data_IF_594129280840
#
_entry.id   IF_594129280840
#
_cell.length_a   1.000
_cell.length_b   1.000
_cell.length_c   1.000
_cell.angle_alpha   90.00
_cell.angle_beta   90.00
_cell.angle_gamma   90.00
#
_symmetry.space_group_name_H-M   'P 1'
#
loop_
_entity.id
_entity.type
_entity.pdbx_description
1 polymer ?
#
# COMPACT_ATOMS: atom_id res chain seq x y z
N UNK A 1 31.74 -8.02 -19.77
CA UNK A 1 30.87 -7.85 -18.59
C UNK A 1 31.07 -5.97 -18.68
N UNK A 2 29.64 -5.25 -18.80
CA UNK A 2 29.53 -4.01 -18.55
C UNK A 2 28.06 -4.07 -17.64
N UNK A 3 28.06 -3.11 -16.74
CA UNK A 3 27.02 -2.61 -15.50
C UNK A 3 26.93 -1.78 -15.86
N UNK A 4 24.97 -1.48 -15.67
CA UNK A 4 24.41 -0.12 -15.51
C UNK A 4 23.62 -0.33 -14.36
N UNK A 5 23.81 1.14 -13.73
CA UNK A 5 22.12 1.14 -13.14
C UNK A 5 20.87 1.22 -13.86
N UNK A 6 20.14 0.93 -13.07
CA UNK A 6 18.33 0.87 -14.32
C UNK A 6 17.51 1.16 -13.43
N UNK A 7 16.16 1.31 -14.14
CA UNK A 7 14.88 1.33 -13.43
C UNK A 7 14.88 3.04 -12.29
N UNK A 8 14.28 2.36 -11.42
CA UNK A 8 14.01 3.21 -10.22
C UNK A 8 14.90 4.06 -9.83
N UNK A 9 16.18 4.26 -9.71
CA UNK A 9 17.11 4.76 -9.35
C UNK A 9 17.27 5.82 -10.65
N UNK A 10 17.61 5.55 -11.40
CA UNK A 10 17.70 6.24 -12.76
C UNK A 10 16.37 7.09 -12.62
N UNK A 11 14.74 6.46 -12.54
CA UNK A 11 13.67 7.83 -12.54
C UNK A 11 14.08 8.70 -11.36
N UNK A 12 14.38 8.03 -10.30
CA UNK A 12 14.32 9.04 -9.10
C UNK A 12 15.29 10.06 -9.22
N UNK A 13 16.36 9.71 -9.62
CA UNK A 13 17.89 10.55 -10.03
C UNK A 13 17.14 11.66 -11.52
N UNK A 14 16.60 11.10 -12.06
CA UNK A 14 15.94 12.06 -12.76
C UNK A 14 15.27 12.95 -12.34
N UNK A 15 14.35 13.04 -11.26
CA UNK A 15 13.42 13.63 -10.93
C UNK A 15 13.91 14.43 -9.80
N UNK A 16 15.31 14.36 -9.52
CA UNK A 16 15.63 14.65 -7.77
C UNK A 16 15.44 14.27 -6.40
N UNK A 17 14.83 13.14 -6.89
CA UNK A 17 14.41 12.37 -5.42
C UNK A 17 15.14 11.87 -4.82
N UNK A 18 15.30 11.60 -3.24
CA UNK A 18 16.66 10.87 -2.96
C UNK A 18 16.49 9.11 -3.22
N UNK A 19 17.72 8.63 -3.52
CA UNK A 19 18.47 7.73 -3.98
C UNK A 19 17.77 6.53 -2.72
N UNK A 20 17.27 5.51 -2.43
CA UNK A 20 17.29 4.63 -1.57
C UNK A 20 18.48 3.50 -2.02
N UNK A 21 17.96 2.40 -3.13
CA UNK A 21 18.85 1.43 -3.58
C UNK A 21 19.10 1.86 -4.69
N UNK A 22 20.21 1.32 -5.45
CA UNK A 22 20.19 1.04 -6.78
C UNK A 22 20.31 -0.23 -7.48
N UNK A 23 19.84 -0.82 -8.17
CA UNK A 23 19.61 -1.76 -9.32
C UNK A 23 20.58 -2.01 -10.31
N UNK A 24 21.29 -2.59 -10.48
CA UNK A 24 22.47 -2.86 -11.89
C UNK A 24 21.73 -3.95 -12.78
N UNK A 25 21.70 -3.60 -13.64
CA UNK A 25 21.82 -5.04 -15.41
C UNK A 25 23.47 -5.61 -15.52
N UNK A 26 23.46 -6.14 -15.19
CA UNK A 26 24.97 -6.88 -16.17
C UNK A 26 24.73 -7.38 -17.58
N UNK A 27 25.05 -7.13 -18.49
CA UNK A 27 25.11 -7.32 -19.68
C UNK A 27 26.70 -8.06 -20.34
N UNK A 28 26.58 -9.38 -20.87
CA UNK A 28 27.85 -9.99 -21.74
C UNK A 28 28.85 -10.77 -20.33
N UNK A 29 28.34 -11.24 -19.24
CA UNK A 29 28.27 -11.79 -18.26
C UNK A 29 27.60 -13.15 -18.28
N UNK A 30 28.33 -14.79 -17.68
CA UNK A 30 27.66 -15.96 -17.09
C UNK A 30 27.41 -15.77 -15.35
N UNK A 31 26.59 -16.69 -15.00
CA UNK A 31 26.44 -16.59 -13.27
C UNK A 31 28.35 -17.03 -12.96
N UNK A 32 28.71 -17.62 -13.63
CA UNK A 32 29.85 -18.61 -13.30
C UNK A 32 30.74 -17.35 -13.15
N UNK A 33 30.71 -16.52 -14.01
CA UNK A 33 31.67 -15.07 -14.51
C UNK A 33 31.45 -14.06 -13.18
N UNK A 34 29.80 -13.77 -12.41
CA UNK A 34 29.51 -13.26 -11.50
C UNK A 34 30.64 -13.65 -10.12
N UNK A 35 30.39 -15.07 -10.25
CA UNK A 35 30.80 -15.96 -8.97
C UNK A 35 32.26 -15.82 -8.90
N UNK A 36 33.14 -15.87 -9.89
CA UNK A 36 34.55 -15.83 -9.99
C UNK A 36 35.06 -14.29 -9.32
N UNK A 37 34.36 -13.58 -9.86
CA UNK A 37 34.46 -12.13 -9.32
C UNK A 37 33.97 -11.51 -7.86
N UNK A 38 33.39 -12.78 -7.04
CA UNK A 38 33.87 -12.77 -6.17
C UNK A 38 31.91 -11.96 -5.37
N UNK A 39 30.96 -12.20 -6.33
CA UNK A 39 29.25 -11.71 -6.80
C UNK A 39 28.76 -12.97 -5.85
N UNK A 40 28.21 -12.59 -4.79
CA UNK A 40 27.12 -13.76 -4.27
C UNK A 40 25.62 -14.10 -5.03
N UNK A 41 25.28 -15.04 -5.31
CA UNK A 41 23.78 -15.08 -5.78
C UNK A 41 22.81 -15.01 -4.67
N UNK A 42 21.70 -14.54 -4.81
CA UNK A 42 20.64 -13.80 -3.74
C UNK A 42 19.45 -14.56 -4.80
N UNK A 43 18.30 -15.06 -4.58
CA UNK A 43 16.98 -16.05 -5.13
C UNK A 43 17.30 -17.33 -6.12
N UNK A 44 16.30 -18.08 -6.02
CA UNK A 44 16.44 -19.36 -6.37
C UNK A 44 15.99 -19.11 -8.38
N UNK A 45 15.07 -18.52 -8.13
CA UNK A 45 14.35 -18.38 -9.51
C UNK A 45 15.18 -17.30 -11.14
N UNK A 46 16.15 -16.16 -10.51
CA UNK A 46 16.37 -15.20 -11.09
C UNK A 46 17.98 -15.20 -10.87
N UNK A 47 19.12 -14.81 -12.12
CA UNK A 47 20.35 -14.72 -11.51
C UNK A 47 20.85 -13.25 -11.59
N UNK A 48 19.97 -13.12 -10.09
CA UNK A 48 20.72 -11.96 -9.26
C UNK A 48 21.29 -11.92 -8.35
N UNK A 49 22.76 -11.39 -7.87
CA UNK A 49 23.61 -11.19 -7.28
C UNK A 49 24.06 -10.05 -6.20
N UNK A 50 25.03 -10.44 -5.26
CA UNK A 50 25.25 -9.43 -4.20
C UNK A 50 26.75 -9.04 -4.56
N UNK A 51 26.76 -7.56 -5.28
CA UNK A 51 28.09 -6.89 -4.94
C UNK A 51 28.79 -7.28 -3.74
N UNK A 52 30.31 -7.27 -3.86
CA UNK A 52 31.05 -8.53 -2.63
C UNK A 52 31.50 -7.11 -2.15
N UNK A 53 31.21 -5.75 -1.73
CA UNK A 53 31.44 -4.78 -1.34
C UNK A 53 30.10 -4.02 -0.80
N UNK A 54 29.46 -3.29 -1.61
CA UNK A 54 28.57 -2.71 -1.63
C UNK A 54 27.07 -3.36 -1.23
N UNK A 55 27.53 -4.50 -1.50
CA UNK A 55 25.55 -5.34 -1.39
C UNK A 55 24.77 -5.32 -1.74
N UNK A 56 24.60 -4.04 -3.01
CA UNK A 56 24.04 -3.37 -4.05
C UNK A 56 23.53 -4.82 -4.61
N UNK A 57 22.62 -4.83 -5.55
CA UNK A 57 21.84 -6.24 -6.66
C UNK A 57 22.13 -5.54 -7.95
N UNK A 58 23.00 -6.82 -8.50
CA UNK A 58 23.35 -7.21 -9.69
C UNK A 58 22.61 -8.08 -10.41
N UNK A 59 21.40 -7.79 -11.23
CA UNK A 59 21.12 -8.65 -12.27
C UNK A 59 21.54 -9.17 -13.53
N UNK A 60 22.09 -10.49 -13.83
CA UNK A 60 22.24 -10.55 -15.30
C UNK A 60 20.91 -10.01 -16.21
N UNK A 61 21.96 -9.15 -17.75
CA UNK A 61 20.32 -8.84 -18.18
C UNK A 61 19.94 -10.35 -19.01
N UNK A 62 18.82 -10.05 -18.89
CA UNK A 62 17.75 -11.40 -19.55
C UNK A 62 16.43 -11.00 -19.96
N UNK A 63 15.76 -11.68 -20.94
CA UNK A 63 14.54 -11.94 -21.68
C UNK A 63 13.66 -12.46 -20.46
N UNK A 64 12.54 -12.77 -20.69
CA UNK A 64 11.47 -13.36 -19.96
C UNK A 64 10.09 -13.81 -21.38
N UNK A 65 9.71 -15.17 -21.07
CA UNK A 65 8.66 -15.74 -21.96
C UNK A 65 7.58 -16.32 -21.43
N UNK A 66 6.64 -15.46 -20.97
CA UNK A 66 5.28 -15.97 -20.52
C UNK A 66 5.14 -17.63 -21.28
N UNK A 67 5.34 -18.96 -20.58
CA UNK A 67 4.80 -20.34 -20.47
C UNK A 67 4.03 -20.74 -20.24
N UNK A 68 2.92 -20.10 -19.60
CA UNK A 68 2.13 -20.88 -18.59
C UNK A 68 1.13 -19.48 -18.00
N UNK A 69 0.06 -20.15 -17.71
CA UNK A 69 -0.66 -18.80 -16.71
C UNK A 69 -0.34 -18.59 -15.37
N UNK A 70 -0.66 -17.22 -15.08
CA UNK A 70 -0.19 -16.81 -13.68
C UNK A 70 1.37 -16.77 -13.47
N UNK A 71 1.75 -16.24 -12.14
CA UNK A 71 2.78 -15.94 -11.97
C UNK A 71 3.95 -16.86 -11.77
N UNK A 72 3.51 -18.49 -12.10
CA UNK A 72 4.75 -19.80 -12.11
C UNK A 72 5.07 -19.57 -14.00
N UNK A 73 4.35 -19.15 -14.66
CA UNK A 73 4.67 -19.27 -15.91
C UNK A 73 5.55 -18.33 -16.99
N UNK A 74 6.87 -18.19 -16.41
CA UNK A 74 7.29 -17.74 -16.73
C UNK A 74 8.93 -18.71 -17.39
N UNK A 75 9.83 -18.40 -18.58
CA UNK A 75 11.02 -19.27 -18.54
C UNK A 75 12.00 -17.68 -18.64
N UNK A 76 12.91 -18.11 -17.90
CA UNK A 76 13.83 -16.78 -18.03
C UNK A 76 15.22 -17.72 -18.61
N UNK A 77 15.59 -16.31 -19.73
CA UNK A 77 16.51 -16.48 -20.00
C UNK A 77 17.46 -15.84 -19.86
N UNK A 78 18.57 -16.22 -20.02
CA UNK A 78 19.87 -14.92 -18.91
C UNK A 78 21.00 -15.52 -19.58
N UNK A 79 21.84 -14.85 -20.92
CA UNK A 79 22.97 -15.27 -21.64
C UNK A 79 23.60 -13.85 -21.92
N UNK A 80 25.06 -14.44 -22.01
CA UNK A 80 25.98 -13.21 -22.18
C UNK A 80 25.42 -12.20 -23.66
N UNK A 81 24.71 -13.02 -24.72
CA UNK A 81 24.10 -12.58 -25.89
C UNK A 81 22.75 -11.49 -25.68
N UNK A 82 21.83 -11.52 -24.49
CA UNK A 82 20.86 -10.79 -24.46
C UNK A 82 21.49 -8.99 -23.98
N UNK A 83 20.70 -8.48 -24.65
CA UNK A 83 21.19 -7.03 -24.44
C UNK A 83 20.23 -5.95 -23.65
N UNK A 84 21.02 -4.73 -23.31
CA UNK A 84 20.57 -3.94 -22.59
C UNK A 84 19.60 -3.68 -22.88
N UNK A 85 18.57 -3.16 -24.02
CA UNK A 85 17.77 -2.92 -25.11
C UNK A 85 16.68 -4.17 -24.61
N UNK A 86 17.07 -4.96 -24.88
CA UNK A 86 15.73 -6.52 -24.25
C UNK A 86 15.52 -6.83 -23.38
N UNK A 87 16.30 -6.81 -22.22
CA UNK A 87 16.11 -6.31 -20.91
C UNK A 87 15.09 -5.11 -20.11
N UNK A 88 15.46 -3.96 -21.07
CA UNK A 88 14.84 -2.79 -20.54
C UNK A 88 13.40 -2.72 -21.15
N UNK A 89 13.53 -3.49 -22.35
CA UNK A 89 12.04 -3.79 -23.32
C UNK A 89 10.60 -4.63 -22.12
N UNK A 90 11.14 -5.60 -21.46
CA UNK A 90 10.61 -6.62 -20.98
C UNK A 90 10.26 -5.43 -19.36
N UNK A 91 10.15 -4.69 -19.15
CA UNK A 91 9.46 -3.74 -17.92
C UNK A 91 8.52 -3.13 -17.78
N UNK A 92 7.92 -2.41 -16.99
CA UNK A 92 6.72 -2.49 -17.20
C UNK A 92 6.05 -0.86 -17.83
N UNK A 93 6.98 0.04 -17.46
CA UNK A 93 6.66 1.57 -17.82
C UNK A 93 7.87 1.96 -18.76
N UNK A 94 8.23 2.91 -19.35
CA UNK A 94 9.43 3.96 -19.93
C UNK A 94 10.17 4.75 -18.83
N UNK A 95 9.59 5.18 -18.07
CA UNK A 95 9.74 5.77 -16.84
C UNK A 95 10.95 4.70 -16.01
N UNK A 96 10.65 3.67 -15.88
CA UNK A 96 11.19 2.77 -15.23
C UNK A 96 12.38 1.58 -16.38
N UNK A 97 12.49 2.09 -17.86
CA UNK A 97 12.96 1.54 -18.75
C UNK A 97 14.07 2.00 -19.53
N UNK A 98 14.94 2.89 -18.23
CA UNK A 98 16.04 3.78 -18.37
C UNK A 98 17.46 3.05 -17.70
N UNK A 99 18.57 3.34 -18.94
CA UNK A 99 19.85 2.88 -17.47
C UNK A 99 20.81 4.10 -17.89
N UNK A 100 21.76 4.10 -16.80
CA UNK A 100 22.37 4.75 -16.80
C UNK A 100 23.81 4.27 -16.78
N UNK A 101 24.78 4.50 -17.73
CA UNK A 101 26.19 3.60 -18.18
C UNK A 101 27.17 4.48 -16.70
N UNK A 102 28.34 3.52 -16.66
CA UNK A 102 29.47 4.36 -15.89
C UNK A 102 29.87 5.64 -15.80
N UNK A 103 30.11 6.12 -16.89
CA UNK A 103 30.81 7.60 -17.61
C UNK A 103 29.18 8.47 -17.10
N UNK A 104 28.32 7.94 -16.81
CA UNK A 104 26.95 8.33 -16.64
C UNK A 104 26.07 8.82 -17.67
N UNK A 105 25.88 8.46 -18.82
CA UNK A 105 25.76 8.57 -19.92
C UNK A 105 24.21 8.01 -19.81
N UNK A 106 22.78 8.36 -20.32
CA UNK A 106 21.64 8.26 -19.96
C UNK A 106 21.58 7.41 -21.26
N UNK A 107 20.72 6.07 -21.27
CA UNK A 107 20.37 5.22 -22.52
C UNK A 107 18.92 4.80 -21.97
N UNK A 108 18.09 5.71 -23.03
CA UNK A 108 16.88 5.33 -22.97
C UNK A 108 16.20 5.44 -24.29
N UNK A 109 16.36 3.87 -24.77
CA UNK A 109 15.51 3.14 -25.70
C UNK A 109 13.86 3.89 -26.24
N UNK A 110 13.65 3.56 -25.04
CA UNK A 110 11.87 3.89 -25.16
C UNK A 110 10.91 5.32 -24.79
N UNK A 111 11.89 6.40 -24.23
CA UNK A 111 11.55 7.59 -24.51
C UNK A 111 10.67 7.66 -23.06
N UNK A 112 11.67 6.88 -22.04
CA UNK A 112 11.18 7.51 -20.58
C UNK A 112 11.47 8.78 -19.93
N UNK A 113 13.09 9.48 -20.39
CA UNK A 113 12.86 10.35 -20.13
C UNK A 113 11.58 11.63 -20.74
N UNK A 114 11.24 11.56 -21.82
CA UNK A 114 10.23 12.30 -21.75
C UNK A 114 9.09 12.05 -21.40
N UNK A 115 8.20 10.83 -21.12
CA UNK A 115 7.24 10.28 -20.55
C UNK A 115 7.61 11.21 -19.08
N UNK A 116 8.81 10.78 -18.58
CA UNK A 116 9.08 11.57 -16.96
C UNK A 116 8.52 12.92 -16.87
N UNK A 117 9.15 13.92 -18.14
CA UNK A 117 9.14 15.29 -18.02
C UNK A 117 7.57 15.32 -18.47
N UNK A 118 7.05 14.15 -18.78
CA UNK A 118 5.87 15.09 -19.62
C UNK A 118 4.13 14.55 -18.64
N UNK A 119 4.99 13.70 -17.23
CA UNK A 119 4.09 13.29 -15.95
C UNK A 119 3.13 11.66 -16.93
N UNK A 120 3.85 11.40 -17.71
CA UNK A 120 3.14 10.16 -18.48
C UNK A 120 3.75 8.71 -17.89
N UNK A 121 2.48 7.82 -17.70
CA UNK A 121 2.77 6.28 -17.44
C UNK A 121 2.57 5.51 -18.76
N UNK A 122 3.46 5.29 -19.57
CA UNK A 122 3.33 4.52 -20.46
C UNK A 122 3.88 3.41 -20.57
N UNK A 123 3.63 1.90 -21.07
CA UNK A 123 4.00 0.77 -20.78
C UNK A 123 5.09 0.95 -22.45
N UNK A 124 6.32 -0.26 -21.93
CA UNK A 124 7.07 -0.49 -22.61
C UNK A 124 6.64 -1.17 -23.86
N UNK A 125 6.27 -1.93 -23.90
CA UNK A 125 5.96 -3.09 -24.94
C UNK A 125 4.56 -3.74 -24.65
N UNK A 126 4.35 -4.41 -25.27
CA UNK A 126 2.89 -5.69 -25.26
C UNK A 126 3.49 -6.81 -24.24
N UNK A 127 5.07 -6.80 -23.96
CA UNK A 127 4.89 -8.02 -22.45
C UNK A 127 4.43 -7.37 -21.17
N UNK A 128 3.96 -6.18 -20.90
CA UNK A 128 3.41 -5.81 -19.95
C UNK A 128 2.04 -6.44 -19.43
N UNK A 129 1.09 -7.06 -21.00
CA UNK A 129 0.10 -8.13 -20.56
C UNK A 129 0.92 -9.24 -19.47
N UNK A 130 1.69 -9.90 -19.91
CA UNK A 130 2.21 -10.91 -19.25
C UNK A 130 1.93 -11.07 -17.82
N UNK A 131 2.29 -10.22 -16.70
CA UNK A 131 2.31 -9.89 -15.26
C UNK A 131 0.87 -8.95 -15.35
N UNK A 132 -0.28 -9.38 -14.64
CA UNK A 132 -1.36 -8.86 -14.83
C UNK A 132 -1.39 -7.69 -13.32
N UNK A 133 -0.13 -7.84 -12.26
CA UNK A 133 0.36 -6.97 -11.35
C UNK A 133 0.81 -5.98 -12.21
N UNK A 134 1.36 -5.45 -12.72
CA UNK A 134 1.81 -4.48 -13.71
C UNK A 134 0.80 -3.44 -13.71
N UNK A 135 -0.57 -3.82 -13.25
CA UNK A 135 -1.84 -2.97 -13.30
C UNK A 135 -1.42 -1.88 -12.01
N UNK A 136 -1.78 -3.14 -11.20
CA UNK A 136 -1.57 -2.41 -10.05
C UNK A 136 -0.18 -1.57 -9.69
N UNK A 137 0.55 -1.78 -10.04
CA UNK A 137 2.34 -0.92 -10.14
C UNK A 137 1.98 0.54 -11.29
N UNK A 138 1.27 0.54 -11.88
CA UNK A 138 0.61 1.74 -13.15
C UNK A 138 0.03 3.10 -12.16
N UNK A 139 -0.91 1.87 -11.08
CA UNK A 139 -2.16 2.74 -10.11
C UNK A 139 -1.50 3.47 -9.09
N UNK A 140 -0.17 2.46 -8.36
CA UNK A 140 0.43 2.74 -7.65
C UNK A 140 1.86 4.00 -8.14
N UNK A 141 2.27 3.79 -9.29
CA UNK A 141 2.92 4.98 -10.00
C UNK A 141 2.12 6.33 -9.49
N UNK A 142 1.27 5.92 -10.43
CA UNK A 142 0.04 7.29 -10.40
C UNK A 142 0.03 8.21 -9.29
N UNK A 143 -0.66 7.12 -7.88
CA UNK A 143 -0.78 7.64 -6.34
C UNK A 143 0.90 8.30 -6.08
N UNK A 144 1.57 7.91 -6.40
CA UNK A 144 3.21 8.41 -6.28
C UNK A 144 3.55 9.76 -6.69
N UNK A 145 2.96 9.63 -7.90
CA UNK A 145 3.88 10.90 -8.56
C UNK A 145 2.75 11.69 -9.28
N UNK A 146 1.78 11.27 -8.94
CA UNK A 146 0.28 12.19 -9.90
C UNK A 146 0.67 12.28 -11.17
N UNK A 147 0.85 11.09 -12.10
CA UNK A 147 1.12 10.97 -13.55
C UNK A 147 -0.25 10.77 -14.23
N UNK A 148 -0.03 10.74 -15.20
CA UNK A 148 -1.41 10.26 -16.15
C UNK A 148 -1.08 9.18 -16.56
N UNK A 149 -1.94 8.51 -16.87
CA UNK A 149 -1.86 7.13 -17.70
C UNK A 149 -2.21 7.11 -19.13
N UNK A 150 -1.16 7.08 -19.92
CA UNK A 150 -1.32 6.96 -21.37
C UNK A 150 -2.12 6.09 -21.92
N UNK A 151 -3.08 6.77 -22.96
CA UNK A 151 -4.24 6.12 -23.21
C UNK A 151 -4.05 4.23 -23.83
N UNK A 152 -2.87 4.41 -25.02
CA UNK A 152 -2.73 3.04 -25.19
C UNK A 152 -2.33 2.00 -24.36
N UNK A 153 -1.75 2.48 -22.59
CA UNK A 153 -1.79 1.69 -21.63
C UNK A 153 -2.90 1.44 -20.85
N UNK A 154 -3.86 2.53 -20.63
CA UNK A 154 -4.86 2.11 -20.55
C UNK A 154 -6.20 1.44 -21.12
N UNK A 155 -5.71 1.44 -22.59
CA UNK A 155 -6.55 0.61 -23.09
C UNK A 155 -6.29 -0.84 -23.00
N UNK A 156 -4.65 -1.09 -22.85
CA UNK A 156 -3.92 -2.35 -22.46
C UNK A 156 -4.58 -2.91 -21.17
N UNK A 157 -4.69 -2.22 -20.15
CA UNK A 157 -5.05 -2.52 -18.94
C UNK A 157 -6.05 -2.71 -19.33
N UNK A 158 -7.04 -2.28 -19.59
CA UNK A 158 -8.42 -2.83 -20.04
C UNK A 158 -8.95 -3.87 -20.57
N UNK A 159 -8.14 -4.35 -21.97
CA UNK A 159 -8.25 -6.01 -22.56
C UNK A 159 -7.78 -6.95 -21.63
N UNK A 160 -6.39 -6.66 -20.30
CA UNK A 160 -6.43 -7.73 -19.71
C UNK A 160 -7.12 -7.69 -18.67
N UNK A 161 -7.84 -6.74 -17.95
CA UNK A 161 -9.15 -7.23 -16.89
C UNK A 161 -10.25 -8.09 -18.17
N UNK A 162 -10.65 -7.26 -19.39
CA UNK A 162 -11.67 -8.06 -19.75
C UNK A 162 -11.54 -9.26 -20.30
N UNK A 163 -10.16 -9.57 -20.18
CA UNK A 163 -9.58 -11.16 -21.06
C UNK A 163 -9.79 -12.05 -19.62
N UNK A 164 -10.19 -12.02 -18.20
CA UNK A 164 -10.01 -12.51 -17.48
C UNK A 164 -8.35 -12.21 -16.90
N UNK A 165 -6.85 -12.14 -17.10
CA UNK A 165 -6.05 -12.10 -17.20
C UNK A 165 -5.87 -11.87 -15.47
N UNK A 166 -6.58 -11.12 -14.95
CA UNK A 166 -6.46 -10.15 -13.59
C UNK A 166 -7.32 -11.35 -12.02
N UNK A 167 -7.85 -12.04 -12.72
CA UNK A 167 -8.29 -13.43 -12.43
C UNK A 167 -7.44 -14.24 -11.59
N UNK A 168 -6.20 -14.28 -11.76
CA UNK A 168 -4.98 -14.95 -11.40
C UNK A 168 -3.90 -14.38 -10.66
N UNK A 169 -4.50 -13.26 -10.58
CA UNK A 169 -3.77 -12.06 -9.07
C UNK A 169 -3.47 -12.81 -7.81
N UNK A 170 -2.39 -12.64 -7.59
CA UNK A 170 -1.95 -13.39 -6.39
C UNK A 170 -2.15 -12.27 -4.96
N UNK A 171 -2.86 -12.71 -4.26
CA UNK A 171 -3.69 -11.94 -2.85
C UNK A 171 -2.36 -10.60 -2.42
N UNK A 172 -1.30 -11.68 -1.97
CA UNK A 172 -0.18 -11.28 -1.21
C UNK A 172 0.62 -10.32 -2.22
N UNK A 173 0.93 -10.29 -3.62
CA UNK A 173 1.81 -9.11 -4.61
C UNK A 173 0.19 -7.98 -4.77
N UNK A 174 -0.98 -8.63 -4.50
CA UNK A 174 -1.51 -7.05 -4.80
C UNK A 174 -1.92 -6.25 -3.26
N UNK A 175 -1.94 -7.00 -2.35
CA UNK A 175 -1.52 -6.10 -1.26
C UNK A 175 -0.45 -5.54 -1.28
N UNK A 176 0.79 -6.01 -1.19
CA UNK A 176 2.41 -4.91 -1.67
C UNK A 176 2.08 -4.02 -2.24
N UNK A 177 1.75 -4.03 -3.58
CA UNK A 177 1.36 -2.85 -4.56
C UNK A 177 0.24 -1.86 -4.27
N UNK A 178 -0.82 -2.28 -3.61
CA UNK A 178 -1.67 -1.46 -2.70
C UNK A 178 -1.50 -0.69 -1.47
N UNK A 179 -1.38 -1.37 -0.88
CA UNK A 179 -0.46 -1.09 0.89
C UNK A 179 0.89 0.40 0.33
N UNK A 180 1.16 0.05 -0.76
CA UNK A 180 2.24 0.99 -1.19
C UNK A 180 1.51 2.21 -1.77
N UNK A 181 0.74 2.03 -2.66
CA UNK A 181 -0.08 2.86 -3.55
C UNK A 181 -1.25 3.82 -2.43
N UNK A 182 -1.63 3.10 -1.17
CA UNK A 182 -2.21 4.11 -0.73
C UNK A 182 -1.25 4.69 0.17
N UNK A 183 -0.30 4.35 0.77
CA UNK A 183 0.88 4.94 1.33
C UNK A 183 1.55 6.26 1.04
N UNK A 184 0.80 6.61 -0.18
CA UNK A 184 1.51 7.33 -1.31
C UNK A 184 1.06 8.78 -0.98
N UNK A 185 1.81 9.29 -1.61
CA UNK A 185 1.20 11.01 -1.93
C UNK A 185 -0.26 11.47 -2.10
N UNK A 186 -0.25 11.00 -3.51
CA UNK A 186 -2.12 10.72 -3.88
C UNK A 186 -2.38 9.74 -4.13
N UNK A 187 -3.28 8.68 -3.18
CA UNK A 187 -3.55 7.60 -3.05
C UNK A 187 -4.94 7.64 -3.94
N UNK A 188 -5.71 9.04 -4.41
CA UNK A 188 -6.40 8.79 -4.79
C UNK A 188 -6.99 8.66 -6.32
N UNK A 189 -5.39 8.63 -6.51
CA UNK A 189 -5.33 8.90 -8.50
C UNK A 189 -5.28 7.16 -8.46
N UNK A 190 -4.73 6.01 -7.32
CA UNK A 190 -5.03 4.68 -7.27
C UNK A 190 -6.02 4.47 -7.86
N UNK A 191 -6.90 4.75 -7.43
CA UNK A 191 -8.43 4.40 -7.03
C UNK A 191 -9.03 4.80 -8.74
N UNK A 192 -8.99 5.98 -8.99
CA UNK A 192 -9.14 6.47 -10.57
C UNK A 192 -8.51 5.74 -11.21
N UNK A 193 -7.25 5.08 -11.76
CA UNK A 193 -6.71 4.20 -12.70
C UNK A 193 -7.09 3.03 -12.79
N UNK A 194 -7.66 2.35 -11.41
CA UNK A 194 -8.23 1.29 -11.16
C UNK A 194 -9.49 0.98 -11.55
N UNK A 195 -10.52 2.14 -11.40
CA UNK A 195 -11.81 2.34 -11.81
C UNK A 195 -11.54 2.74 -13.50
N UNK A 196 -10.64 3.42 -13.76
CA UNK A 196 -10.44 3.95 -14.96
C UNK A 196 -10.29 2.33 -16.21
N UNK A 197 -9.77 1.14 -15.80
CA UNK A 197 -9.44 -0.07 -16.21
C UNK A 197 -10.30 -1.04 -16.05
N UNK A 198 -11.39 -0.78 -14.95
CA UNK A 198 -12.25 -2.08 -14.09
C UNK A 198 -11.95 -3.00 -13.06
N UNK A 199 -10.44 -2.74 -12.81
CA UNK A 199 -10.28 -3.11 -11.93
C UNK A 199 -10.73 -3.41 -10.58
N UNK A 200 -11.16 -1.88 -10.19
CA UNK A 200 -11.29 -1.89 -9.12
C UNK A 200 -12.93 -2.41 -8.38
N UNK A 201 -13.42 -2.65 -9.66
CA UNK A 201 -14.67 -3.40 -9.70
C UNK A 201 -14.44 -5.48 -9.18
N UNK A 202 -13.36 -5.63 -9.78
CA UNK A 202 -13.28 -7.11 -9.52
C UNK A 202 -12.66 -7.23 -7.69
N UNK A 203 -11.85 -5.98 -7.29
CA UNK A 203 -11.00 -5.64 -6.19
C UNK A 203 -11.90 -5.16 -4.91
N UNK A 204 -12.64 -4.72 -5.25
CA UNK A 204 -13.69 -4.38 -3.98
C UNK A 204 -14.72 -4.19 -4.13
N UNK A 205 -15.23 -5.15 -3.08
CA UNK A 205 -17.38 -5.26 -2.94
C UNK A 205 -18.03 -3.91 -3.05
N UNK A 206 -17.84 -3.22 -2.83
CA UNK A 206 -18.18 -1.72 -3.05
C UNK A 206 -18.11 -0.53 -3.55
N UNK A 207 -17.06 -0.38 -4.74
CA UNK A 207 -16.24 0.52 -5.06
C UNK A 207 -17.16 1.72 -4.93
N UNK A 208 -18.38 2.18 -5.06
CA UNK A 208 -19.11 3.01 -5.09
C UNK A 208 -19.22 4.00 -4.05
N UNK A 209 -18.94 3.44 -3.21
CA UNK A 209 -18.87 4.00 -1.39
C UNK A 209 -17.81 4.07 -1.75
N UNK A 210 -16.54 4.23 -2.12
CA UNK A 210 -15.00 4.77 -1.85
C UNK A 210 -15.28 6.15 -1.79
N UNK A 211 -14.63 7.16 -0.79
CA UNK A 211 -14.72 8.31 -0.46
C UNK A 211 -13.54 9.04 -0.81
N UNK A 212 -12.98 9.03 -2.16
CA UNK A 212 -11.45 9.52 -2.81
C UNK A 212 -11.28 10.65 -1.70
N UNK A 213 -12.10 11.57 -1.65
CA UNK A 213 -11.83 13.18 -0.27
C UNK A 213 -11.06 12.55 0.57
N UNK A 214 -11.63 11.81 1.61
CA UNK A 214 -11.36 11.46 2.65
C UNK A 214 -10.18 10.67 2.57
N UNK A 215 -9.65 9.64 1.32
CA UNK A 215 -8.20 9.17 1.27
C UNK A 215 -7.28 10.59 1.27
N UNK A 216 -7.58 11.43 0.02
CA UNK A 216 -6.65 13.04 0.01
C UNK A 216 -6.16 13.64 1.46
N UNK A 217 -7.60 13.62 2.13
CA UNK A 217 -7.08 14.28 3.40
C UNK A 217 -6.45 13.62 4.45
N UNK A 218 -6.21 12.33 4.61
CA UNK A 218 -5.61 11.37 5.12
C UNK A 218 -4.09 10.94 4.76
N UNK A 219 -4.24 10.87 3.56
CA UNK A 219 -2.74 11.17 2.86
C UNK A 219 -1.92 13.16 3.09
N UNK A 220 -2.88 13.89 3.40
CA UNK A 220 -2.08 14.99 3.53
C UNK A 220 -1.89 15.21 4.95
N UNK A 221 -2.67 14.37 5.77
CA UNK A 221 -2.51 14.54 7.64
C UNK A 221 -1.26 13.34 7.93
N UNK A 222 -0.54 13.05 6.68
CA UNK A 222 0.20 11.72 6.94
C UNK A 222 0.15 10.59 7.99
N UNK A 223 -1.19 10.53 7.95
CA UNK A 223 -1.93 9.24 8.27
C UNK A 223 -1.22 8.00 7.95
N UNK A 224 -1.02 6.53 9.38
CA UNK A 224 -0.69 5.69 9.20
C UNK A 224 -1.55 4.78 7.96
N UNK A 225 -0.94 3.74 7.17
CA UNK A 225 -1.45 2.96 6.46
C UNK A 225 -2.19 1.86 7.05
N UNK A 226 -2.89 1.67 8.90
CA UNK A 226 -3.86 0.96 9.09
C UNK A 226 -5.08 2.30 9.26
N UNK A 227 -4.61 3.44 9.62
CA UNK A 227 -5.81 4.32 9.32
C UNK A 227 -5.86 4.99 8.14
N UNK A 228 -5.30 5.12 6.89
CA UNK A 228 -5.38 5.00 5.41
C UNK A 228 -6.36 4.12 5.05
N UNK A 229 -6.39 3.02 5.30
CA UNK A 229 -6.85 1.36 4.73
C UNK A 229 -8.39 1.07 5.94
N UNK A 230 -8.60 1.89 7.26
CA UNK A 230 -9.50 2.11 7.81
C UNK A 230 -10.46 3.44 7.31
N UNK A 231 -10.03 4.46 6.82
CA UNK A 231 -10.75 5.58 5.81
C UNK A 231 -11.26 4.69 5.02
N UNK A 232 -10.55 3.79 4.28
CA UNK A 232 -11.12 3.22 2.93
C UNK A 232 -12.50 2.56 3.30
N UNK A 233 -11.88 1.94 4.11
CA UNK A 233 -13.35 1.07 4.60
C UNK A 233 -14.33 1.28 5.61
N UNK A 234 -14.14 2.14 6.06
CA UNK A 234 -15.31 3.31 6.61
C UNK A 234 -16.67 3.52 6.24
N UNK A 235 -17.06 3.28 4.90
CA UNK A 235 -18.59 3.77 4.67
C UNK A 235 -19.28 1.96 4.10
N UNK A 236 -17.95 0.97 4.29
CA UNK A 236 -18.48 -0.69 4.51
C UNK A 236 -19.01 -1.01 5.56
N UNK A 237 -20.20 -2.38 5.20
CA UNK A 237 -20.76 -2.64 5.97
C UNK A 237 -19.04 -3.96 6.92
N UNK A 238 -19.72 -4.50 7.80
CA UNK A 238 -18.57 -5.34 8.30
C UNK A 238 -18.14 -6.52 7.88
N UNK A 239 -19.56 -7.24 7.12
CA UNK A 239 -19.75 -8.30 6.33
C UNK A 239 -18.69 -7.70 4.87
N UNK A 240 -18.54 -6.77 4.62
CA UNK A 240 -17.76 -5.92 3.20
C UNK A 240 -16.31 -5.76 3.66
N UNK A 241 -16.19 -5.47 4.61
CA UNK A 241 -14.89 -5.52 5.55
C UNK A 241 -14.17 -6.54 5.61
N UNK A 242 -14.81 -7.72 6.06
CA UNK A 242 -14.37 -8.72 6.26
C UNK A 242 -13.63 -9.70 4.72
N UNK A 243 -15.01 -9.36 3.72
CA UNK A 243 -14.84 -9.71 2.66
C UNK A 243 -13.28 -8.89 1.66
N UNK A 244 -13.13 -7.45 1.86
CA UNK A 244 -12.08 -6.82 1.54
C UNK A 244 -10.73 -7.42 2.45
N UNK A 245 -10.71 -7.60 3.78
CA UNK A 245 -9.53 -8.06 3.89
C UNK A 245 -9.37 -9.47 3.37
N UNK A 246 -9.86 -10.26 3.14
CA UNK A 246 -10.01 -11.52 2.81
C UNK A 246 -9.43 -11.32 1.36
N UNK A 247 -9.90 -10.98 0.42
CA UNK A 247 -9.50 -10.76 -0.67
C UNK A 247 -8.17 -9.60 -1.26
N UNK A 248 -8.13 -8.98 -0.50
CA UNK A 248 -6.56 -8.35 -0.22
C UNK A 248 -5.73 -9.20 0.95
N UNK A 249 -5.57 -10.28 1.62
CA UNK A 249 -5.12 -10.40 2.55
C UNK A 249 -4.19 -9.60 3.25
N UNK A 250 -4.97 -8.62 3.85
CA UNK A 250 -4.78 -7.40 4.93
C UNK A 250 -4.03 -8.01 5.91
N UNK A 251 -3.31 -7.07 6.29
CA UNK A 251 -2.21 -7.85 8.00
C UNK A 251 -3.56 -7.15 8.49
N UNK A 252 -3.48 -8.46 10.05
CA UNK A 252 -4.18 -8.18 10.89
C UNK A 252 -4.21 -6.68 11.50
N UNK A 253 -3.34 -5.86 11.68
CA UNK A 253 -3.31 -4.39 12.31
C UNK A 253 -4.53 -3.71 11.24
N UNK A 254 -4.30 -3.57 10.08
CA UNK A 254 -5.67 -2.63 8.88
C UNK A 254 -6.59 -3.68 9.51
N UNK A 255 -6.52 -4.40 9.13
CA UNK A 255 -8.30 -5.55 9.27
C UNK A 255 -9.12 -5.00 10.70
N UNK A 256 -8.16 -5.34 11.54
CA UNK A 256 -8.43 -4.64 13.12
C UNK A 256 -8.97 -3.83 13.58
N UNK A 257 -8.35 -2.56 13.07
CA UNK A 257 -8.78 -0.96 12.79
C UNK A 257 -9.54 -0.77 11.81
N UNK A 258 -10.17 -1.02 10.79
CA UNK A 258 -10.90 -1.16 9.84
C UNK A 258 -12.54 -1.76 10.43
N UNK A 259 -12.33 -3.24 11.20
CA UNK A 259 -13.60 -3.71 11.40
C UNK A 259 -14.00 -2.94 13.04
N UNK A 260 -12.99 -2.30 13.92
CA UNK A 260 -13.04 -1.66 15.26
C UNK A 260 -13.98 -0.50 14.63
N UNK A 261 -13.44 0.87 13.57
CA UNK A 261 -13.88 1.59 12.86
C UNK A 261 -15.53 1.58 12.80
N UNK A 262 -15.20 0.18 11.93
CA UNK A 262 -16.86 -0.23 11.25
C UNK A 262 -18.13 -0.40 12.25
N UNK A 263 -17.58 -1.66 13.08
CA UNK A 263 -18.26 -1.34 14.62
C UNK A 263 -18.77 -0.32 15.31
N UNK A 264 -18.60 0.47 15.28
CA UNK A 264 -18.55 1.53 16.34
C UNK A 264 -18.82 3.35 15.51
N UNK A 265 -19.47 3.11 14.22
CA UNK A 265 -19.30 4.46 13.44
C UNK A 265 -20.58 5.30 13.64
N UNK A 266 -21.79 4.10 14.39
CA UNK A 266 -22.77 4.54 15.01
C UNK A 266 -22.54 5.51 16.18
N UNK A 267 -22.16 5.04 17.07
CA UNK A 267 -21.80 5.26 18.38
C UNK A 267 -20.89 6.39 18.11
N UNK A 268 -20.07 6.75 17.38
CA UNK A 268 -18.38 8.00 16.97
C UNK A 268 -19.75 9.17 16.23
N UNK A 269 -20.92 8.84 15.50
CA UNK A 269 -21.60 9.41 15.42
C UNK A 269 -22.23 10.35 16.12
N UNK A 270 -23.33 9.61 17.07
CA UNK A 270 -24.07 9.86 18.16
C UNK A 270 -23.21 10.69 19.08
N UNK A 271 -21.70 10.72 19.18
CA UNK A 271 -20.81 11.07 20.86
C UNK A 271 -20.60 12.40 20.52
N UNK A 272 -21.53 13.03 19.83
CA UNK A 272 -21.49 14.65 20.30
C UNK A 272 -22.38 14.53 21.34
N UNK A 273 -23.62 14.20 21.29
CA UNK A 273 -24.55 14.24 22.26
C UNK A 273 -24.66 13.42 23.11
N UNK A 274 -23.99 12.59 23.36
CA UNK A 274 -24.10 11.22 23.99
C UNK A 274 -24.04 11.29 25.61
N UNK A 275 -24.83 10.76 26.37
CA UNK A 275 -24.30 10.92 27.66
C UNK A 275 -23.00 10.42 28.34
N UNK A 276 -22.84 10.37 29.71
CA UNK A 276 -21.96 9.99 30.07
C UNK A 276 -21.46 8.51 30.17
N UNK A 277 -22.61 7.80 30.27
CA UNK A 277 -22.63 6.40 30.21
C UNK A 277 -22.84 5.67 28.69
N UNK A 278 -23.37 6.63 27.46
CA UNK A 278 -23.13 6.19 26.47
C UNK A 278 -21.78 6.31 25.79
N UNK A 279 -20.97 7.43 26.46
CA UNK A 279 -19.22 7.42 26.13
C UNK A 279 -19.23 6.42 26.91
N UNK A 280 -18.88 6.29 28.15
CA UNK A 280 -18.20 5.36 28.78
C UNK A 280 -18.93 3.38 28.14
N UNK A 281 -19.80 3.21 27.44
CA UNK A 281 -19.97 2.11 26.62
C UNK A 281 -19.18 1.89 25.24
N UNK A 282 -18.70 3.38 24.48
CA UNK A 282 -18.52 3.68 23.60
C UNK A 282 -16.97 3.13 23.75
N UNK A 283 -16.45 3.73 24.72
CA UNK A 283 -14.60 3.00 25.25
C UNK A 283 -14.57 1.85 25.57
N UNK A 284 -15.76 1.12 26.31
CA UNK A 284 -15.62 -0.32 26.51
C UNK A 284 -15.51 -1.07 25.43
N UNK A 285 -16.48 -0.64 24.21
CA UNK A 285 -16.95 -1.34 23.30
C UNK A 285 -15.62 -1.30 21.85
N UNK A 286 -14.56 0.16 22.49
CA UNK A 286 -13.78 0.35 21.43
C UNK A 286 -11.97 -0.50 22.22
N UNK A 287 -12.09 -0.95 23.50
CA UNK A 287 -11.06 -1.48 24.15
C UNK A 287 -10.04 -0.13 24.60
N UNK A 288 -10.51 0.95 24.60
CA UNK A 288 -9.69 2.09 25.01
C UNK A 288 -8.97 2.40 25.89
N UNK A 289 -9.31 1.64 27.31
CA UNK A 289 -8.24 1.12 28.29
C UNK A 289 -7.45 0.58 28.11
N UNK A 290 -7.45 -0.59 28.05
CA UNK A 290 -6.18 -1.67 27.37
C UNK A 290 -5.43 -0.81 25.83
N UNK A 291 -6.29 -0.68 24.91
CA UNK A 291 -5.56 -0.22 23.73
C UNK A 291 -5.60 1.27 23.25
N UNK A 292 -5.02 1.99 24.18
CA UNK A 292 -5.36 3.78 23.93
C UNK A 292 -5.00 4.14 22.70
N UNK A 293 -3.56 3.33 21.95
CA UNK A 293 -3.21 3.97 21.15
C UNK A 293 -4.12 3.78 19.80
N UNK A 294 -4.34 2.46 19.59
CA UNK A 294 -4.80 1.75 18.74
C UNK A 294 -6.79 2.58 19.01
N UNK A 295 -7.44 3.38 20.28
CA UNK A 295 -8.41 4.11 20.37
C UNK A 295 -8.38 5.56 19.45
N UNK A 296 -6.91 5.69 20.08
CA UNK A 296 -6.53 6.90 19.27
C UNK A 296 -6.75 6.95 17.57
N UNK A 297 -6.31 5.47 16.78
CA UNK A 297 -6.22 6.00 15.42
C UNK A 297 -8.01 5.63 15.13
N UNK A 298 -8.88 4.84 15.92
CA UNK A 298 -10.03 4.62 15.38
C UNK A 298 -10.82 6.38 15.47
N UNK A 299 -9.97 7.08 16.40
CA UNK A 299 -10.50 8.62 16.73
C UNK A 299 -10.04 9.40 15.34
N UNK A 300 -8.72 9.80 14.94
CA UNK A 300 -8.02 9.39 13.60
C UNK A 300 -8.94 9.18 12.36
N UNK A 301 -9.57 7.78 12.49
CA UNK A 301 -10.39 7.59 11.57
C UNK A 301 -11.68 8.58 11.39
N UNK A 302 -12.09 8.31 12.09
CA UNK A 302 -13.58 9.24 12.49
C UNK A 302 -13.57 10.23 11.82
N UNK A 303 -12.32 11.22 12.42
CA UNK A 303 -11.97 12.41 11.99
C UNK A 303 -11.99 12.68 10.14
N UNK A 304 -11.03 11.66 10.01
CA UNK A 304 -10.55 11.92 8.64
C UNK A 304 -11.48 11.32 7.47
N UNK A 305 -12.34 10.06 7.89
CA UNK A 305 -13.32 9.83 7.13
C UNK A 305 -14.81 10.14 7.32
N UNK A 306 -15.28 11.39 7.82
CA UNK A 306 -16.59 12.02 8.09
C UNK A 306 -16.40 13.29 8.93
N UNK A 307 -15.11 13.68 8.82
CA UNK A 307 -14.97 14.93 9.99
C UNK A 307 -15.53 14.93 11.03
N UNK A 308 -16.00 14.13 12.09
CA UNK A 308 -16.72 13.72 13.09
C UNK A 308 -15.79 14.37 14.28
N UNK A 309 -16.39 15.43 15.11
CA UNK A 309 -15.97 16.31 16.60
C UNK A 309 -15.48 14.78 17.52
N UNK A 310 -13.91 14.75 17.51
CA UNK A 310 -13.98 13.36 18.44
C UNK A 310 -12.86 14.25 19.85
N UNK A 311 -13.19 15.17 19.87
CA UNK A 311 -12.36 15.65 21.16
C UNK A 311 -12.96 15.57 22.62
N UNK A 312 -14.18 15.34 22.37
CA UNK A 312 -15.22 15.31 23.61
C UNK A 312 -15.33 13.66 23.94
N UNK A 313 -14.94 13.12 22.93
CA UNK A 313 -14.63 11.22 23.45
C UNK A 313 -13.39 11.44 23.59
N UNK A 314 -12.46 11.70 23.36
CA UNK A 314 -10.77 12.23 23.61
C UNK A 314 -10.30 12.22 25.44
N UNK A 315 -11.45 13.05 26.08
CA UNK A 315 -11.34 13.99 27.01
C UNK A 315 -12.38 12.80 27.97
N UNK A 316 -13.39 12.18 27.81
CA UNK A 316 -14.24 11.40 28.06
C UNK A 316 -12.90 10.45 28.14
N UNK A 317 -12.33 9.84 27.34
CA UNK A 317 -11.32 8.28 27.66
C UNK A 317 -10.76 9.03 28.95
N UNK A 318 -9.80 10.23 28.45
CA UNK A 318 -8.50 10.64 29.34
C UNK A 318 -9.01 10.61 30.90
N UNK A 319 -10.45 11.10 31.59
CA UNK A 319 -10.93 11.10 32.51
C UNK A 319 -11.38 9.99 33.38
N UNK A 320 -12.06 8.85 32.06
CA UNK A 320 -12.39 7.38 32.74
C UNK A 320 -10.74 6.54 33.10
N UNK A 321 -9.96 7.08 31.99
CA UNK A 321 -8.54 6.25 32.30
C UNK A 321 -7.97 6.34 33.46
N UNK A 322 -8.19 7.97 34.45
CA UNK A 322 -8.00 8.32 35.57
C UNK A 322 -8.52 7.85 36.59
N UNK A 323 -9.02 7.27 36.50
CA UNK A 323 -9.77 6.06 37.64
C UNK A 323 -9.11 5.37 38.09
N UNK A 324 -8.41 4.89 39.28
CA UNK A 324 -7.83 4.49 39.80
C UNK A 324 -9.18 2.87 40.05
N UNK A 325 -9.13 1.89 38.82
CA UNK A 325 -9.85 0.82 39.35
C UNK A 325 -9.24 -0.20 40.26
N UNK A 326 -7.61 -0.32 40.42
CA UNK A 326 -7.73 -1.09 41.37
C UNK A 326 -7.70 -0.66 43.19
N UNK A 327 -7.55 0.69 43.24
CA UNK A 327 -8.30 1.07 45.10
C UNK A 327 -9.84 1.01 44.48
N UNK A 328 -10.96 1.01 43.99
CA UNK A 328 -11.98 0.76 44.30
C UNK A 328 -12.20 -0.84 44.02
N UNK A 329 -11.69 -1.88 43.52
CA UNK A 329 -11.43 -2.98 43.53
C UNK A 329 -11.15 -3.78 44.76
N UNK A 330 -10.41 -2.74 45.77
CA UNK A 330 -9.80 -2.79 47.15
C UNK A 330 -11.10 -3.06 48.36
N UNK A 331 -12.06 -1.88 48.04
CA UNK A 331 -13.24 -1.71 48.41
C UNK A 331 -14.79 -2.54 48.52
N UNK A 332 -14.38 -2.93 47.13
CA UNK A 332 -15.73 -4.18 46.59
C UNK A 332 -15.63 -5.23 46.71
N UNK A 333 -17.20 -5.91 46.71
CA UNK A 333 -17.04 -7.22 46.80
C UNK A 333 -17.81 -8.38 45.33
N UNK A 334 -16.88 -8.71 44.77
CA UNK A 334 -17.44 -9.73 44.16
C UNK A 334 -17.96 -8.89 42.94
N UNK A 335 -18.84 -9.64 41.85
CA UNK A 335 -19.65 -8.58 40.91
C UNK A 335 -19.87 -7.36 41.43
N UNK A 336 -20.49 -6.60 42.15
CA UNK A 336 -20.20 -5.33 42.46
C UNK A 336 -18.92 -3.99 41.85
N UNK A 337 -17.93 -4.73 42.31
CA UNK A 337 -16.66 -3.84 41.45
C UNK A 337 -16.53 -3.32 39.76
N UNK A 338 -17.03 -4.15 39.05
CA UNK A 338 -17.05 -4.01 38.06
C UNK A 338 -18.41 -2.53 37.80
N UNK A 339 -19.05 -2.81 38.85
CA UNK A 339 -20.53 -1.53 38.73
C UNK A 339 -19.91 0.00 39.60
N UNK A 340 -19.23 -0.77 40.54
CA UNK A 340 -18.65 0.80 40.99
C UNK A 340 -17.51 1.20 40.05
N UNK A 341 -16.35 0.78 39.74
CA UNK A 341 -15.70 1.24 38.72
C UNK A 341 -16.64 1.97 37.23
N UNK A 342 -17.42 1.38 36.93
CA UNK A 342 -18.09 2.18 35.81
C UNK A 342 -18.58 3.66 36.20
N UNK A 343 -19.69 3.15 37.43
CA UNK A 343 -20.23 4.72 38.16
C UNK A 343 -19.03 5.83 38.59
N UNK A 344 -17.86 5.08 39.09
CA UNK A 344 -16.91 6.37 38.98
C UNK A 344 -16.23 6.54 37.86
N UNK A 345 -15.92 5.75 36.65
CA UNK A 345 -15.98 6.44 35.37
C UNK A 345 -16.85 7.69 34.44
N UNK A 346 -18.16 7.50 34.78
CA UNK A 346 -19.19 7.64 34.50
C UNK A 346 -19.40 8.95 35.05
N UNK A 347 -19.45 9.20 36.36
CA UNK A 347 -19.15 10.20 37.22
C UNK A 347 -18.00 11.25 36.71
N UNK A 348 -16.67 10.67 36.25
CA UNK A 348 -15.92 11.31 35.57
C UNK A 348 -15.48 11.81 34.20
N UNK A 349 -16.12 11.13 33.29
CA UNK A 349 -16.85 11.52 32.28
C UNK A 349 -17.46 13.08 32.31
N UNK A 350 -18.62 12.87 32.95
CA UNK A 350 -19.40 13.48 33.10
C UNK A 350 -18.86 14.94 33.55
N UNK A 351 -18.24 15.19 34.49
CA UNK A 351 -16.80 16.45 34.71
C UNK A 351 -16.63 16.90 33.47
N UNK A 352 -15.85 16.15 33.40
CA UNK A 352 -14.47 16.62 31.89
C UNK A 352 -15.42 16.75 30.40
N UNK A 353 -16.36 16.55 30.10
CA UNK A 353 -17.50 16.30 28.69
C UNK A 353 -18.69 16.87 28.60
#
# INVERSE_FOLDING_TARGET
MKAYVVGGAVRDELLGLPLKDRDYVVVGATPEEMLRQGYRPVGKDFPVFLHPVTQEEYALARTERKSGRGYKGFTVHAAPDVTLEEDLRRRDLTINAMAKAEDGGLIDPFGGKKDLDAGVLRHVSEAFAEDPVRILRVARFAARFGFKVHEKTLQLMRDMVASGETDHLVAERVWQEFSKGLAEKHPERMFEVLKACGLLEKLFPSPEKINLKSLEEAAKSNASLPVRFAVLAWPLKEAEVEALCGRLRAPNEARELALLACRNQERLRGARNASPAALLALLKAADAFRRPERFAELLEVARLAEGLETQRVARAQQAASAIDAGAIAKTGRGSEIAALIDEARVKAIAQAA
#
